data_IF_069619913214
#
_entry.id   IF_069619913214
#
_cell.length_a   1.000
_cell.length_b   1.000
_cell.length_c   1.000
_cell.angle_alpha   90.00
_cell.angle_beta   90.00
_cell.angle_gamma   90.00
#
_symmetry.space_group_name_H-M   'P 1'
#
loop_
_entity.id
_entity.type
_entity.pdbx_description
1 polymer ?
#
# COMPACT_ATOMS: atom_id res chain seq x y z
N UNK A 1 10.22 18.41 3.34
CA UNK A 1 10.09 17.29 4.07
C UNK A 1 8.70 16.58 4.19
N UNK A 2 8.83 15.40 4.28
CA UNK A 2 7.21 14.45 4.38
C UNK A 2 6.49 15.19 5.53
N UNK A 3 5.40 15.08 5.20
CA UNK A 3 4.35 16.24 5.56
C UNK A 3 3.59 14.72 7.09
N UNK A 4 4.11 13.88 8.28
CA UNK A 4 3.50 12.77 8.65
C UNK A 4 2.13 13.01 10.11
N UNK A 5 1.54 14.17 9.80
CA UNK A 5 0.46 14.47 10.59
C UNK A 5 -0.28 13.37 10.88
N UNK A 6 -0.84 13.16 11.76
CA UNK A 6 -2.41 12.44 12.38
C UNK A 6 -3.48 12.62 11.19
N UNK A 7 -3.31 14.44 10.70
CA UNK A 7 -4.37 14.85 9.95
C UNK A 7 -4.03 14.11 8.36
N UNK A 8 -2.98 14.54 7.95
CA UNK A 8 -2.55 14.18 6.39
C UNK A 8 -2.28 12.76 5.73
N UNK A 9 -2.24 11.69 7.12
CA UNK A 9 -2.20 10.18 7.38
C UNK A 9 -3.63 10.11 7.21
N UNK A 10 -4.90 10.56 8.06
CA UNK A 10 -6.26 10.02 8.04
C UNK A 10 -6.58 11.03 6.57
N UNK A 11 -6.51 11.57 6.08
CA UNK A 11 -7.05 12.26 5.14
C UNK A 11 -6.48 11.95 3.74
N UNK A 12 -5.16 11.27 3.49
CA UNK A 12 -4.99 10.02 2.46
C UNK A 12 -5.67 8.67 2.66
N UNK A 13 -6.07 8.14 3.89
CA UNK A 13 -6.83 7.18 3.97
C UNK A 13 -8.31 7.07 3.72
N UNK A 14 -8.69 8.25 3.75
CA UNK A 14 -10.36 8.31 3.34
C UNK A 14 -10.72 8.75 2.42
N UNK A 15 -9.10 9.00 1.36
CA UNK A 15 -9.36 9.43 0.02
C UNK A 15 -9.56 8.07 -0.39
N UNK A 16 -8.92 6.92 -0.20
CA UNK A 16 -8.47 5.67 -0.92
C UNK A 16 -9.34 4.52 -0.78
N UNK A 17 -9.36 4.18 0.97
CA UNK A 17 -10.13 2.99 1.87
C UNK A 17 -11.52 3.40 2.13
N UNK A 18 -11.84 2.21 1.41
CA UNK A 18 -13.69 2.00 1.28
C UNK A 18 -14.49 1.90 3.05
N UNK A 19 -15.23 2.96 3.00
CA UNK A 19 -15.72 3.42 4.49
C UNK A 19 -16.83 1.53 5.05
N UNK A 20 -16.87 0.72 4.21
CA UNK A 20 -16.98 -0.62 4.84
C UNK A 20 -15.41 -1.68 5.37
N UNK A 21 -14.79 -1.12 4.88
CA UNK A 21 -13.45 -1.49 5.72
C UNK A 21 -12.98 -1.67 6.91
N UNK A 22 -12.53 -2.93 7.34
CA UNK A 22 -11.86 -3.04 8.71
C UNK A 22 -10.64 -2.47 8.83
N UNK A 23 -9.94 -1.50 9.80
CA UNK A 23 -8.59 -1.02 9.66
C UNK A 23 -7.88 -2.14 10.69
N UNK A 24 -6.59 -2.22 10.12
CA UNK A 24 -5.79 -2.99 10.96
C UNK A 24 -4.55 -2.24 10.67
N UNK A 25 -3.99 -1.57 11.96
CA UNK A 25 -2.71 -0.61 12.54
C UNK A 25 -2.02 -1.52 13.33
N UNK A 26 -0.44 -0.61 13.02
CA UNK A 26 0.27 -0.74 14.38
C UNK A 26 -0.77 0.56 15.49
N UNK A 27 0.19 0.40 16.44
CA UNK A 27 0.40 1.40 17.64
C UNK A 27 0.51 3.33 17.23
N UNK A 28 0.86 3.19 16.16
CA UNK A 28 1.53 4.19 15.91
C UNK A 28 0.49 5.92 16.24
N UNK A 29 0.40 6.85 16.67
CA UNK A 29 -0.15 7.45 17.68
C UNK A 29 -1.60 8.54 16.20
N UNK A 30 -0.57 8.66 15.18
CA UNK A 30 -1.71 9.15 13.81
C UNK A 30 -2.69 7.99 13.41
N UNK A 31 -2.93 6.91 13.61
CA UNK A 31 -4.21 6.46 13.50
C UNK A 31 -5.29 6.97 14.31
N UNK A 32 -5.14 7.08 15.46
CA UNK A 32 -6.29 7.33 16.83
C UNK A 32 -7.12 7.89 16.20
N UNK A 33 -8.48 7.48 16.68
CA UNK A 33 -9.68 8.24 16.04
C UNK A 33 -10.40 7.52 14.77
N UNK A 34 -9.69 7.58 14.38
CA UNK A 34 -10.30 7.07 13.09
C UNK A 34 -11.34 5.96 12.33
N UNK A 35 -10.95 4.77 13.36
CA UNK A 35 -11.90 3.61 13.33
C UNK A 35 -13.51 4.38 13.59
N UNK A 36 -13.46 5.15 14.36
CA UNK A 36 -15.10 5.89 14.29
C UNK A 36 -15.78 5.93 12.96
N UNK A 37 -15.20 5.85 11.51
CA UNK A 37 -15.16 6.83 10.62
C UNK A 37 -15.71 5.67 9.70
N UNK A 38 -15.25 4.15 10.16
CA UNK A 38 -15.40 3.04 9.40
C UNK A 38 -16.15 1.86 10.09
N UNK A 39 -17.31 1.06 8.88
CA UNK A 39 -18.50 0.33 9.74
C UNK A 39 -17.80 -0.90 10.40
N UNK A 40 -16.39 -1.31 9.65
CA UNK A 40 -15.56 -2.62 9.79
C UNK A 40 -15.04 -2.39 11.29
N UNK A 41 -14.94 -1.18 11.86
CA UNK A 41 -14.05 -0.72 12.64
C UNK A 41 -12.27 -0.58 12.89
N UNK A 42 -11.23 -0.65 13.47
CA UNK A 42 -10.32 0.15 13.84
C UNK A 42 -9.92 -1.13 14.77
N UNK A 43 -8.53 -1.99 14.61
CA UNK A 43 -7.84 -2.60 15.28
C UNK A 43 -6.38 -2.00 15.05
N UNK A 44 -5.67 -2.30 16.51
CA UNK A 44 -4.37 -2.27 16.42
C UNK A 44 -3.89 -3.30 17.43
N UNK A 45 -2.05 -3.75 16.22
CA UNK A 45 -1.30 -4.42 17.41
C UNK A 45 -0.58 -3.52 17.97
N UNK A 46 -0.02 -4.04 19.36
CA UNK A 46 0.84 -3.18 20.11
C UNK A 46 2.04 -4.04 20.02
N UNK A 47 3.16 -3.44 19.25
CA UNK A 47 4.76 -4.13 19.32
C UNK A 47 5.14 -4.01 20.11
N UNK A 48 5.04 -2.88 21.16
CA UNK A 48 5.37 -2.33 22.36
C UNK A 48 5.27 -2.92 23.55
N UNK A 49 4.39 -3.63 23.59
CA UNK A 49 3.77 -4.68 24.35
C UNK A 49 4.09 -6.51 24.17
N UNK A 50 4.89 -6.63 22.72
CA UNK A 50 5.16 -7.33 22.60
C UNK A 50 3.93 -8.45 21.72
N UNK A 51 3.10 -7.52 21.82
CA UNK A 51 1.74 -8.38 21.26
C UNK A 51 1.82 -8.42 19.44
N UNK A 52 2.73 -9.21 18.34
CA UNK A 52 2.54 -8.98 16.97
C UNK A 52 1.28 -9.81 16.49
N UNK A 53 0.64 -10.61 16.96
CA UNK A 53 -0.41 -11.05 16.38
C UNK A 53 -1.55 -11.81 17.07
N UNK A 54 -2.85 -11.13 17.36
CA UNK A 54 -4.02 -11.72 18.03
C UNK A 54 -5.04 -12.19 16.94
N UNK A 55 -5.11 -13.33 16.79
CA UNK A 55 -5.93 -13.91 15.67
C UNK A 55 -6.06 -13.47 14.36
N UNK A 56 -7.02 -13.18 13.83
CA UNK A 56 -6.63 -12.09 12.66
C UNK A 56 -6.08 -10.91 12.76
N UNK A 57 -6.17 -10.39 13.90
CA UNK A 57 -5.54 -9.09 13.54
C UNK A 57 -3.55 -8.65 13.46
N UNK A 58 -3.39 -8.59 12.85
CA UNK A 58 -1.64 -8.35 12.75
C UNK A 58 -1.31 -7.65 11.44
N UNK A 59 0.07 -6.77 11.30
CA UNK A 59 0.67 -6.25 10.34
C UNK A 59 1.58 -6.95 9.47
N UNK A 60 1.58 -8.51 10.02
CA UNK A 60 2.57 -8.97 8.94
C UNK A 60 2.12 -9.31 7.44
N UNK A 61 1.23 -8.86 7.01
CA UNK A 61 0.75 -8.27 5.27
C UNK A 61 1.25 -7.71 4.75
N UNK A 62 1.19 -5.90 5.88
CA UNK A 62 1.21 -5.10 4.91
C UNK A 62 2.79 -5.09 5.24
N UNK A 63 3.62 -5.55 6.28
CA UNK A 63 4.88 -5.67 6.25
C UNK A 63 5.81 -6.34 5.06
N UNK A 64 5.31 -7.57 4.76
CA UNK A 64 6.04 -7.86 3.41
C UNK A 64 5.92 -7.27 2.58
N UNK A 65 4.30 -6.43 2.38
CA UNK A 65 4.41 -5.93 1.13
C UNK A 65 5.35 -4.99 0.63
N UNK A 66 5.40 -4.17 2.05
CA UNK A 66 6.16 -3.15 1.71
C UNK A 66 7.50 -3.47 1.55
N UNK A 67 8.06 -4.72 2.54
CA UNK A 67 9.41 -5.33 2.27
C UNK A 67 9.94 -5.16 0.73
N UNK A 68 8.73 -5.80 -0.05
CA UNK A 68 8.64 -5.87 -1.51
C UNK A 68 9.26 -4.75 -2.17
N UNK A 69 8.30 -3.86 -1.88
CA UNK A 69 8.76 -2.42 -2.42
C UNK A 69 9.80 -1.78 -2.28
N UNK A 70 10.44 -2.15 -0.98
CA UNK A 70 11.88 -1.67 -0.25
C UNK A 70 13.29 -2.24 -0.73
N UNK A 71 13.07 -3.31 -1.54
CA UNK A 71 13.54 -4.45 -2.15
C UNK A 71 14.50 -4.00 -3.35
N UNK A 72 13.18 -3.99 -3.77
CA UNK A 72 12.75 -3.26 -5.77
C UNK A 72 13.41 -1.61 -5.93
N UNK A 73 13.11 -1.09 -4.75
CA UNK A 73 13.69 0.42 -5.07
C UNK A 73 15.11 0.53 -4.78
N UNK A 74 15.42 -0.73 -4.03
CA UNK A 74 17.28 -0.80 -3.73
C UNK A 74 17.79 -1.66 -4.75
N UNK A 75 16.98 -2.52 -5.69
CA UNK A 75 17.10 -3.40 -6.66
C UNK A 75 16.85 -3.23 -8.03
N UNK A 76 16.06 -2.25 -8.53
CA UNK A 76 15.35 -2.23 -9.62
C UNK A 76 15.69 -0.66 -10.03
N UNK A 77 15.72 0.26 -9.15
CA UNK A 77 15.16 1.59 -9.36
C UNK A 77 16.32 2.40 -8.98
N UNK A 78 17.29 2.76 -7.71
CA UNK A 78 17.74 2.89 -7.35
C UNK A 78 17.75 5.07 -6.98
N UNK A 79 16.93 5.06 -7.37
CA UNK A 79 16.09 6.37 -7.69
C UNK A 79 14.93 6.61 -7.78
N UNK A 80 13.94 6.88 -7.01
CA UNK A 80 12.64 6.99 -7.06
C UNK A 80 12.45 8.80 -7.51
N UNK A 81 11.35 9.36 -8.46
CA UNK A 81 10.87 10.28 -8.60
C UNK A 81 9.60 10.69 -7.58
N UNK A 82 9.07 11.52 -7.00
CA UNK A 82 7.83 11.60 -6.10
C UNK A 82 6.84 12.02 -7.19
N UNK A 83 7.29 12.79 -8.07
CA UNK A 83 6.14 12.86 -9.39
C UNK A 83 5.48 11.34 -9.66
N UNK A 84 5.96 10.11 -10.02
CA UNK A 84 5.95 9.20 -10.30
C UNK A 84 6.15 8.15 -9.35
N UNK A 85 6.13 8.13 -8.07
CA UNK A 85 5.83 7.42 -6.89
C UNK A 85 4.39 6.74 -7.26
N UNK A 86 3.37 6.87 -7.30
CA UNK A 86 2.16 5.95 -7.65
C UNK A 86 2.47 5.08 -8.62
N UNK A 87 3.14 5.29 -9.78
CA UNK A 87 3.42 4.47 -10.82
C UNK A 87 4.62 3.24 -9.88
N UNK A 88 5.50 3.87 -9.12
CA UNK A 88 6.35 2.59 -8.55
C UNK A 88 5.22 1.58 -7.71
N UNK A 89 4.52 2.21 -6.75
CA UNK A 89 3.24 1.39 -5.96
C UNK A 89 2.36 0.85 -6.77
N UNK A 90 1.87 0.84 -8.16
CA UNK A 90 1.30 0.22 -8.65
C UNK A 90 2.05 -0.49 -9.30
N UNK A 91 3.60 -1.06 -9.76
CA UNK A 91 4.16 -1.97 -10.24
C UNK A 91 3.76 -2.92 -8.70
N UNK A 92 4.10 -2.64 -7.87
CA UNK A 92 4.41 -3.63 -6.53
C UNK A 92 3.04 -4.32 -6.00
N UNK A 93 1.83 -3.55 -6.38
CA UNK A 93 0.46 -4.08 -6.11
C UNK A 93 0.35 -5.13 -7.32
N UNK A 94 0.69 -4.79 -8.25
CA UNK A 94 0.38 -5.67 -9.90
C UNK A 94 1.23 -6.94 -9.35
N UNK A 95 2.35 -6.83 -8.85
CA UNK A 95 3.20 -7.84 -8.75
C UNK A 95 2.55 -8.82 -7.36
N UNK A 96 2.01 -8.12 -6.44
CA UNK A 96 1.54 -8.67 -5.19
C UNK A 96 0.15 -9.25 -5.35
N UNK A 97 -0.33 -8.96 -5.99
CA UNK A 97 -1.57 -9.42 -6.46
C UNK A 97 -1.91 -10.41 -7.12
N UNK A 98 -0.85 -10.55 -8.21
CA UNK A 98 -1.13 -11.89 -9.35
C UNK A 98 0.47 -12.37 -8.45
N UNK A 99 1.13 -12.86 -7.15
CA UNK A 99 2.13 -13.20 -6.95
C UNK A 99 2.00 -15.06 -6.71
N UNK A 100 0.83 -15.56 -7.12
CA UNK A 100 0.65 -16.57 -7.34
C UNK A 100 0.49 -17.78 -9.13
N UNK A 101 0.86 -16.19 -10.16
CA UNK A 101 1.31 -16.51 -11.25
C UNK A 101 3.07 -16.55 -11.69
N UNK A 102 2.90 -17.80 -12.54
CA UNK A 102 4.56 -18.06 -13.18
C UNK A 102 4.95 -16.63 -13.86
N UNK A 103 6.01 -16.43 -14.05
CA UNK A 103 6.27 -15.04 -15.06
C UNK A 103 6.00 -15.16 -16.43
N UNK A 104 5.68 -16.07 -16.73
CA UNK A 104 4.98 -16.10 -18.54
C UNK A 104 3.86 -15.40 -18.35
N UNK A 105 2.88 -16.08 -17.42
CA UNK A 105 1.07 -15.51 -17.11
C UNK A 105 1.39 -14.30 -16.43
N UNK A 106 2.09 -13.73 -15.82
CA UNK A 106 2.13 -12.62 -15.48
C UNK A 106 2.75 -11.28 -16.29
N UNK A 107 3.60 -12.14 -17.33
CA UNK A 107 3.69 -11.14 -18.33
C UNK A 107 2.92 -11.16 -19.54
N UNK A 108 1.86 -11.99 -19.72
CA UNK A 108 0.69 -11.48 -20.76
C UNK A 108 -0.43 -10.81 -19.96
N UNK A 109 -0.71 -11.21 -18.88
CA UNK A 109 -1.79 -10.11 -17.85
C UNK A 109 -1.30 -8.74 -18.07
N UNK A 110 0.12 -8.77 -18.00
CA UNK A 110 0.88 -7.02 -18.02
C UNK A 110 0.56 -6.23 -19.61
N UNK A 111 0.66 -7.00 -20.43
CA UNK A 111 0.42 -6.92 -21.75
C UNK A 111 -0.74 -6.61 -21.62
N UNK A 112 -2.15 -7.12 -21.73
CA UNK A 112 -3.46 -7.29 -21.71
C UNK A 112 -3.71 -5.98 -21.12
N UNK A 113 -3.10 -6.00 -19.99
CA UNK A 113 -3.42 -5.06 -19.00
C UNK A 113 -3.40 -3.54 -19.42
N UNK A 114 -2.67 -3.24 -20.74
CA UNK A 114 -2.04 -2.00 -21.72
C UNK A 114 -3.11 -1.89 -22.97
N UNK A 115 -3.93 -3.19 -22.85
CA UNK A 115 -5.20 -2.96 -24.30
C UNK A 115 -5.44 -1.29 -23.99
N UNK A 116 -5.70 -0.53 -25.31
CA UNK A 116 -6.88 0.71 -24.62
C UNK A 116 -5.74 1.74 -24.05
N UNK A 117 -4.62 1.75 -23.39
CA UNK A 117 -4.05 2.61 -22.67
C UNK A 117 -3.32 3.07 -23.70
N UNK A 118 -3.16 4.28 -23.95
CA UNK A 118 -1.93 5.48 -25.06
C UNK A 118 -1.03 6.07 -24.07
N UNK A 119 -0.05 6.29 -23.61
CA UNK A 119 0.60 7.06 -22.74
C UNK A 119 1.05 8.31 -24.12
N UNK A 120 0.65 9.42 -23.71
CA UNK A 120 0.69 10.26 -24.62
C UNK A 120 1.75 11.51 -23.84
N UNK A 121 2.38 11.83 -24.13
CA UNK A 121 3.22 12.99 -23.73
C UNK A 121 2.39 14.19 -23.37
N UNK A 122 2.70 15.07 -22.44
CA UNK A 122 1.38 15.86 -21.98
C UNK A 122 3.05 17.24 -22.77
N UNK A 123 2.51 17.26 -23.85
CA UNK A 123 3.20 18.79 -24.25
C UNK A 123 2.97 19.73 -23.47
N UNK A 124 4.12 20.46 -22.91
CA UNK A 124 4.57 21.76 -21.59
C UNK A 124 3.80 22.80 -22.49
#
# INVERSE_FOLDING_TARGET
MADVTGETLQDAIRDVVDPQARLITDDFQAYKGIGSEYNGGHETVCHSTKEYVRGDIHTNTVESSFALVKRGIVGIYHNVSREYLHRYLWQFDFIWNNRELNDGERTVLAVQSAEGKRLVYKQR
#
